data_IF_326637616970
#
_entry.id   IF_326637616970
#
_cell.length_a   1.000
_cell.length_b   1.000
_cell.length_c   1.000
_cell.angle_alpha   90.00
_cell.angle_beta   90.00
_cell.angle_gamma   90.00
#
_symmetry.space_group_name_H-M   'P 1'
#
loop_
_entity.id
_entity.type
_entity.pdbx_description
1 polymer ?
#
# COMPACT_ATOMS: atom_id res chain seq x y z
N UNK A 1 3.86 4.53 17.48
CA UNK A 1 3.38 5.63 16.19
C UNK A 1 1.97 5.82 15.95
N UNK A 2 1.02 6.74 16.72
CA UNK A 2 -0.22 7.39 16.44
C UNK A 2 -0.54 8.29 14.81
N UNK A 3 -1.40 8.01 14.04
CA UNK A 3 -1.59 8.34 13.20
C UNK A 3 -3.14 9.49 13.93
N UNK A 4 -3.14 11.06 13.62
CA UNK A 4 -4.01 11.62 13.55
C UNK A 4 -5.56 10.82 12.87
N UNK A 5 -6.27 11.14 13.36
CA UNK A 5 -7.80 10.57 12.84
C UNK A 5 -8.15 11.09 11.57
N UNK A 6 -8.01 11.93 11.13
CA UNK A 6 -8.23 12.42 9.22
C UNK A 6 -6.99 11.51 8.65
N UNK A 7 -5.75 11.44 9.41
CA UNK A 7 -5.16 10.40 8.05
C UNK A 7 -5.42 9.32 7.60
N UNK A 8 -5.81 8.37 9.32
CA UNK A 8 -6.38 7.34 9.45
C UNK A 8 -7.58 6.84 8.38
N UNK A 9 -8.55 7.94 8.43
CA UNK A 9 -10.12 7.81 8.20
C UNK A 9 -9.62 7.85 6.79
N UNK A 10 -8.51 8.65 6.03
CA UNK A 10 -8.44 9.02 4.77
C UNK A 10 -7.79 7.63 4.10
N UNK A 11 -6.84 7.15 4.65
CA UNK A 11 -6.59 6.22 4.47
C UNK A 11 -7.31 4.93 4.06
N UNK A 12 -8.07 4.43 5.19
CA UNK A 12 -8.98 3.61 4.56
C UNK A 12 -9.81 3.61 3.97
N UNK A 13 -10.51 5.26 3.52
CA UNK A 13 -11.23 4.90 2.47
C UNK A 13 -10.38 4.55 0.98
N UNK A 14 -9.34 5.12 0.63
CA UNK A 14 -8.66 5.05 -0.10
C UNK A 14 -8.35 3.72 -0.72
N UNK A 15 -8.03 3.03 0.76
CA UNK A 15 -7.99 1.29 0.55
C UNK A 15 -9.26 0.68 0.11
N UNK A 16 -10.02 0.99 0.94
CA UNK A 16 -11.83 0.57 0.46
C UNK A 16 -12.03 0.89 -0.93
N UNK A 17 -11.72 1.87 -1.86
CA UNK A 17 -12.22 1.91 -3.06
C UNK A 17 -11.45 1.08 -3.80
N UNK A 18 -10.39 0.76 -3.46
CA UNK A 18 -9.43 -0.40 -4.17
C UNK A 18 -10.15 -1.62 -4.25
N UNK A 19 -10.24 -1.83 -2.59
CA UNK A 19 -10.72 -3.34 -2.61
C UNK A 19 -12.01 -3.65 -3.39
N UNK A 20 -13.17 -2.17 -3.13
CA UNK A 20 -14.40 -2.28 -4.07
C UNK A 20 -13.99 -2.69 -5.75
N UNK A 21 -13.18 -1.72 -6.14
CA UNK A 21 -12.92 -1.86 -7.60
C UNK A 21 -12.65 -3.28 -7.80
N UNK A 22 -11.02 -3.88 -7.52
CA UNK A 22 -9.97 -4.64 -7.92
C UNK A 22 -10.12 -5.76 -6.86
N UNK A 23 -10.75 -5.72 -5.66
CA UNK A 23 -10.15 -6.50 -4.22
C UNK A 23 -8.99 -6.40 -3.95
N UNK A 24 -8.81 -6.92 -2.73
CA UNK A 24 -7.51 -6.74 -1.67
C UNK A 24 -6.11 -7.70 -2.90
N UNK A 25 -7.14 -8.64 -3.53
CA UNK A 25 -5.54 -9.42 -4.12
C UNK A 25 -4.85 -10.14 -3.11
N UNK A 26 -3.86 -10.46 -3.08
CA UNK A 26 -2.45 -11.52 -2.65
C UNK A 26 -1.54 -11.01 -2.51
N UNK A 27 -0.97 -11.36 -1.35
CA UNK A 27 0.68 -10.80 -0.50
C UNK A 27 1.23 -11.57 -1.71
N UNK A 28 2.06 -10.09 -2.20
CA UNK A 28 3.26 -11.22 -3.55
C UNK A 28 4.50 -10.79 -2.92
N UNK A 29 4.74 -9.86 -2.05
CA UNK A 29 6.10 -9.68 -1.33
C UNK A 29 5.70 -8.92 -0.06
N UNK A 30 6.90 -9.36 0.77
CA UNK A 30 6.74 -9.55 2.44
C UNK A 30 8.17 -8.98 2.86
N UNK A 31 8.13 -7.87 3.50
CA UNK A 31 9.84 -7.62 3.85
C UNK A 31 9.48 -7.47 5.91
N UNK A 32 10.76 -7.74 6.25
CA UNK A 32 10.43 -8.01 7.95
C UNK A 32 10.90 -6.27 8.12
N UNK A 33 10.79 -5.28 8.38
CA UNK A 33 11.49 -3.88 8.80
C UNK A 33 10.93 -3.39 9.87
N UNK A 34 11.63 -2.80 11.14
CA UNK A 34 11.43 -2.19 11.91
C UNK A 34 10.38 -2.61 12.75
N UNK A 35 10.68 -4.27 12.95
CA UNK A 35 9.59 -4.78 13.79
C UNK A 35 8.46 -5.17 13.74
N UNK A 36 8.28 -4.95 12.09
CA UNK A 36 6.77 -5.18 11.55
C UNK A 36 7.21 -5.55 9.98
N UNK A 37 6.38 -6.41 9.55
CA UNK A 37 6.12 -6.60 8.31
C UNK A 37 5.27 -5.84 7.16
N UNK A 38 6.15 -5.53 6.62
CA UNK A 38 5.46 -4.72 5.12
C UNK A 38 5.40 -5.36 3.90
N UNK A 39 3.73 -5.72 3.57
CA UNK A 39 3.40 -6.83 2.58
C UNK A 39 2.21 -6.07 1.40
N UNK A 40 2.91 -6.15 0.79
CA UNK A 40 2.70 -5.86 -0.96
C UNK A 40 1.73 -6.85 -1.60
N UNK A 41 0.37 -6.03 -1.71
CA UNK A 41 -0.49 -7.16 -2.68
C UNK A 41 -0.55 -6.88 -4.24
N UNK A 42 -0.94 -7.70 -5.10
CA UNK A 42 -0.94 -7.59 -6.09
C UNK A 42 -1.85 -6.52 -6.86
N UNK A 43 -2.76 -5.86 -5.84
CA UNK A 43 -3.89 -4.72 -6.57
C UNK A 43 -3.22 -3.56 -6.06
N UNK A 44 -1.76 -3.58 -5.32
CA UNK A 44 -1.62 -2.33 -5.33
C UNK A 44 -1.63 -2.03 -3.56
N UNK A 45 -1.79 -2.78 -2.40
CA UNK A 45 -2.11 -2.09 -1.35
C UNK A 45 -0.84 -2.90 -0.23
N UNK A 46 -0.60 -2.05 0.57
CA UNK A 46 0.59 -2.17 1.41
C UNK A 46 -0.19 -2.74 3.00
N UNK A 47 0.36 -3.37 3.13
CA UNK A 47 -0.08 -4.30 4.45
C UNK A 47 0.55 -3.99 5.91
N UNK A 48 0.66 -3.55 7.12
CA UNK A 48 1.60 -3.84 7.91
C UNK A 48 1.19 -4.68 8.80
N UNK A 49 1.88 -5.41 9.39
CA UNK A 49 1.32 -6.52 10.14
C UNK A 49 2.75 -6.85 11.11
N UNK A 50 1.81 -6.94 12.46
CA UNK A 50 2.74 -6.94 13.94
C UNK A 50 3.97 -8.23 13.35
N UNK A 51 4.79 -8.53 14.31
CA UNK A 51 5.68 -9.29 14.14
C UNK A 51 5.34 -10.79 14.16
N UNK A 52 4.20 -11.07 14.60
CA UNK A 52 3.82 -12.43 14.97
C UNK A 52 3.10 -12.71 14.02
N UNK A 53 2.67 -11.86 13.19
CA UNK A 53 1.78 -11.71 11.43
C UNK A 53 0.11 -12.03 12.23
N UNK A 54 -0.15 -11.94 13.88
CA UNK A 54 -1.72 -11.67 13.78
C UNK A 54 -2.24 -10.66 13.96
N UNK A 55 -1.87 -9.71 13.88
CA UNK A 55 -2.41 -8.67 13.77
C UNK A 55 -2.01 -7.35 12.65
N UNK A 56 -3.31 -6.93 12.16
CA UNK A 56 -2.49 -5.61 10.90
C UNK A 56 -2.83 -4.65 11.49
N UNK A 57 -1.30 -4.02 11.51
CA UNK A 57 -1.52 -2.41 11.88
C UNK A 57 -2.03 -1.73 11.41
N UNK A 58 -1.64 -1.38 9.96
CA UNK A 58 -2.63 -0.46 9.15
C UNK A 58 -2.17 -1.21 7.51
N UNK A 59 -3.37 -0.43 6.86
CA UNK A 59 -3.01 -0.90 5.46
C UNK A 59 -3.13 0.49 4.70
N UNK A 60 -2.82 0.83 3.63
CA UNK A 60 -2.63 2.04 2.94
C UNK A 60 -2.61 1.52 1.33
N UNK A 61 -2.75 2.50 0.59
CA UNK A 61 -2.32 2.37 -0.84
C UNK A 61 -0.84 2.56 -0.90
N UNK A 62 0.10 1.49 -1.75
CA UNK A 62 1.28 1.55 -1.99
C UNK A 62 1.41 2.45 -2.93
N UNK A 63 3.10 3.12 -2.18
CA UNK A 63 3.59 4.13 -3.15
C UNK A 63 4.27 3.58 -3.53
N UNK A 64 4.98 4.30 -5.05
CA UNK A 64 6.51 3.80 -5.31
C UNK A 64 7.66 3.77 -4.55
N UNK A 65 8.02 4.24 -3.92
CA UNK A 65 8.69 4.55 -3.03
C UNK A 65 8.89 2.79 -2.03
N UNK A 66 7.92 2.84 -1.65
CA UNK A 66 7.16 1.67 -0.73
C UNK A 66 7.65 0.56 -1.41
N UNK A 67 7.40 0.41 -2.95
CA UNK A 67 8.35 -0.81 -3.81
C UNK A 67 9.70 -0.56 -4.12
N UNK A 68 10.21 0.26 -3.96
CA UNK A 68 11.72 0.63 -4.04
C UNK A 68 12.58 0.05 -2.71
N UNK A 69 11.36 0.58 -1.65
CA UNK A 69 12.05 -0.21 -0.27
C UNK A 69 12.03 -1.67 -0.34
N UNK A 70 10.73 -2.14 -0.55
CA UNK A 70 10.47 -3.61 0.06
C UNK A 70 11.06 -4.54 -1.38
N UNK A 71 11.20 -4.05 -2.21
CA UNK A 71 12.02 -4.99 -3.23
C UNK A 71 13.30 -4.72 -3.34
N UNK A 72 13.97 -3.68 -2.70
CA UNK A 72 15.03 -3.59 -2.57
C UNK A 72 16.01 -2.78 -3.80
N UNK A 73 15.41 -2.23 -4.36
CA UNK A 73 15.60 -1.56 -6.35
C UNK A 73 14.66 -1.64 -7.06
N UNK A 74 14.52 -0.49 -8.21
CA UNK A 74 13.63 -0.81 -8.98
C UNK A 74 13.38 -1.95 -10.02
N UNK A 75 14.63 -2.64 -10.18
CA UNK A 75 14.85 -3.78 -11.35
C UNK A 75 14.00 -5.04 -10.70
N UNK A 76 13.74 -5.19 -9.56
CA UNK A 76 13.21 -6.01 -8.71
C UNK A 76 11.56 -6.25 -8.97
N UNK A 77 11.14 -4.72 -9.21
CA UNK A 77 9.86 -4.76 -9.13
C UNK A 77 8.89 -5.17 -10.37
N UNK A 78 7.92 -5.92 -9.98
CA UNK A 78 7.33 -6.97 -11.26
C UNK A 78 6.63 -5.80 -12.20
N UNK A 79 6.86 -5.77 -13.17
CA UNK A 79 6.14 -4.49 -14.45
C UNK A 79 4.75 -4.50 -13.98
N UNK A 80 3.65 -5.64 -13.98
CA UNK A 80 2.02 -5.38 -13.76
C UNK A 80 1.70 -4.62 -12.10
N UNK A 81 3.18 -4.76 -11.46
CA UNK A 81 2.77 -4.23 -10.33
C UNK A 81 3.11 -2.79 -9.82
N UNK A 82 4.20 -2.51 -10.75
CA UNK A 82 4.77 -1.03 -10.97
C UNK A 82 3.19 -0.17 -11.62
N UNK A 83 3.08 -0.87 -12.86
CA UNK A 83 1.61 -0.29 -13.43
C UNK A 83 0.34 -0.02 -12.73
N UNK A 84 0.15 -1.10 -11.49
CA UNK A 84 -0.80 -1.01 -10.67
C UNK A 84 -0.60 0.42 -9.82
N UNK A 85 0.41 0.21 -9.43
CA UNK A 85 0.82 1.22 -8.15
C UNK A 85 0.69 3.33 -8.74
N UNK A 86 1.00 2.87 -9.89
CA UNK A 86 1.01 3.81 -11.35
C UNK A 86 -0.61 4.34 -11.50
N UNK A 87 -1.35 3.37 -11.77
CA UNK A 87 -2.80 3.79 -12.04
C UNK A 87 -3.28 4.36 -10.42
N UNK A 88 -2.96 3.30 -9.34
CA UNK A 88 -3.71 3.87 -8.34
C UNK A 88 -3.49 5.26 -8.02
N UNK A 89 -2.40 5.83 -8.25
CA UNK A 89 -1.80 6.82 -7.43
C UNK A 89 -2.26 8.03 -8.94
N UNK A 90 -2.36 7.67 -9.74
CA UNK A 90 -2.94 8.55 -11.17
C UNK A 90 -4.32 8.65 -10.50
N UNK A 91 -4.85 7.78 -10.24
CA UNK A 91 -6.49 7.45 -10.19
C UNK A 91 -6.78 8.61 -9.01
N UNK A 92 -5.88 8.72 -8.01
CA UNK A 92 -6.23 9.32 -6.92
C UNK A 92 -5.81 10.94 -6.90
N UNK A 93 -4.85 11.13 -7.74
CA UNK A 93 -4.07 12.54 -7.55
C UNK A 93 -5.34 12.81 -8.64
N UNK A 94 -6.36 12.28 -10.03
CA UNK A 94 -6.84 12.80 -10.37
C UNK A 94 -8.39 12.96 -10.47
N UNK A 95 -8.98 12.26 -9.36
CA UNK A 95 -9.83 12.42 -8.91
C UNK A 95 -10.47 13.23 -7.77
N UNK A 96 -9.20 12.89 -6.61
CA UNK A 96 -9.12 13.65 -5.75
C UNK A 96 -8.50 15.12 -5.13
N UNK A 97 -7.32 15.03 -5.79
CA UNK A 97 -6.84 16.15 -5.72
C UNK A 97 -5.74 16.33 -5.25
N UNK A 98 -6.22 16.60 -4.31
CA UNK A 98 -5.10 16.70 -2.78
C UNK A 98 -5.06 15.89 -1.94
N UNK A 99 -5.58 14.22 -2.28
CA UNK A 99 -5.79 13.19 -1.43
C UNK A 99 -4.58 12.87 -1.36
N UNK A 100 -3.52 12.99 -2.07
CA UNK A 100 -1.93 12.34 -1.52
C UNK A 100 -1.19 13.36 -0.84
N UNK A 101 -1.41 14.77 -1.08
CA UNK A 101 -1.05 15.62 0.14
C UNK A 101 -0.84 15.30 1.50
#
# INVERSE_FOLDING_TARGET
MEMSHHCQYERANRVQHIINEIGLGQIVKEKFTHSCYTCITDTGITIIKSADKLTIVTMYVTTYRELVAVYEGTKKIPSYLKKKVDRNQTFFTHEGKTIWA
#
